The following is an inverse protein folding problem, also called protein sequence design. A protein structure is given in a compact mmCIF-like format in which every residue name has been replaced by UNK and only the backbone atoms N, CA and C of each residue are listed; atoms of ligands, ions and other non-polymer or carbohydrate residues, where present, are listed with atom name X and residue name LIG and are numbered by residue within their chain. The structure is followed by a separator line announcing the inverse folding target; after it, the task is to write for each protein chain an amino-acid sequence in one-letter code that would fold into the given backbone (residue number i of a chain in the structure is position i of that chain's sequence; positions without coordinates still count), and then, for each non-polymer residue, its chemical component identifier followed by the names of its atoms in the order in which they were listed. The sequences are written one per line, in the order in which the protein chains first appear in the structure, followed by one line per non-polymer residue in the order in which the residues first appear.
data_IF_404390139968
#
_entry.id   IF_404390139968
#
_cell.length_a   1.000
_cell.length_b   1.000
_cell.length_c   1.000
_cell.angle_alpha   90.00
_cell.angle_beta   90.00
_cell.angle_gamma   90.00
#
_symmetry.space_group_name_H-M   'P 1'
#
loop_
_entity.id
_entity.type
_entity.pdbx_description
1 polymer ?
#
# COMPACT_ATOMS: atom_id res chain seq x y z
N UNK A 1 -4.82 -11.75 -36.62
CA UNK A 1 -4.28 -12.71 -35.74
C UNK A 1 -5.55 -13.88 -35.38
N UNK A 2 -4.88 -15.01 -36.10
CA UNK A 2 -5.63 -16.25 -35.46
C UNK A 2 -5.66 -17.07 -34.38
N UNK A 3 -6.25 -15.64 -33.23
CA UNK A 3 -6.18 -16.64 -32.17
C UNK A 3 -7.77 -17.51 -31.72
N UNK A 4 -7.24 -18.93 -32.53
CA UNK A 4 -8.72 -19.62 -32.06
C UNK A 4 -8.99 -19.45 -30.62
N UNK A 5 -10.70 -19.59 -30.85
CA UNK A 5 -11.34 -19.27 -28.99
C UNK A 5 -10.63 -19.72 -28.47
N UNK A 6 -9.89 -20.05 -27.00
CA UNK A 6 -9.33 -20.48 -26.22
C UNK A 6 -10.19 -21.27 -25.64
N UNK A 7 -10.00 -22.62 -25.42
CA UNK A 7 -10.41 -23.88 -25.38
C UNK A 7 -11.51 -23.92 -23.42
N UNK A 8 -11.36 -22.94 -23.02
CA UNK A 8 -11.04 -22.33 -21.62
C UNK A 8 -9.90 -21.72 -20.59
N UNK A 9 -10.30 -21.15 -19.73
CA UNK A 9 -9.44 -20.46 -19.02
C UNK A 9 -7.97 -21.02 -18.41
N UNK A 10 -7.63 -22.64 -18.29
CA UNK A 10 -6.80 -24.01 -18.47
C UNK A 10 -5.76 -23.78 -19.88
N UNK A 11 -6.56 -23.41 -21.07
CA UNK A 11 -6.00 -23.40 -22.27
C UNK A 11 -4.63 -22.14 -22.37
N UNK A 12 -5.23 -20.75 -21.63
CA UNK A 12 -3.88 -20.01 -21.44
C UNK A 12 -2.39 -20.45 -21.48
N UNK A 13 -1.61 -19.80 -22.54
CA UNK A 13 -0.38 -20.52 -22.48
C UNK A 13 0.31 -19.79 -20.87
N UNK A 14 1.15 -20.23 -20.45
CA UNK A 14 2.32 -20.14 -19.75
C UNK A 14 2.28 -18.33 -19.66
N UNK A 15 3.33 -18.04 -20.98
CA UNK A 15 3.61 -17.04 -21.61
C UNK A 15 3.22 -15.60 -21.39
N UNK A 16 1.77 -15.97 -21.44
CA UNK A 16 0.19 -15.01 -21.11
C UNK A 16 0.23 -14.46 -20.04
N UNK A 17 0.01 -16.02 -19.04
CA UNK A 17 -0.67 -15.60 -17.82
C UNK A 17 0.20 -15.46 -17.09
N UNK A 18 1.71 -15.54 -17.13
CA UNK A 18 2.62 -14.78 -16.13
C UNK A 18 2.68 -13.53 -16.21
N UNK A 19 2.86 -12.71 -17.00
CA UNK A 19 2.56 -11.46 -17.12
C UNK A 19 1.47 -10.68 -16.90
N UNK A 20 0.08 -11.11 -17.29
CA UNK A 20 -0.85 -10.78 -16.81
C UNK A 20 -1.03 -10.98 -15.03
N UNK A 21 -0.88 -12.25 -14.53
CA UNK A 21 -0.49 -12.44 -12.69
C UNK A 21 -0.11 -11.35 -12.51
N UNK A 22 1.66 -11.42 -12.85
CA UNK A 22 2.21 -9.94 -12.42
C UNK A 22 1.42 -8.69 -12.33
N UNK A 23 0.90 -8.16 -13.15
CA UNK A 23 0.59 -7.02 -13.73
C UNK A 23 -1.23 -6.60 -12.83
N UNK A 24 -1.54 -7.86 -12.25
CA UNK A 24 -2.85 -8.65 -11.50
C UNK A 24 -2.17 -7.92 -9.78
N UNK A 25 -1.21 -8.70 -9.59
CA UNK A 25 -0.79 -8.52 -8.20
C UNK A 25 0.30 -6.68 -7.85
N UNK A 26 0.90 -5.99 -8.85
CA UNK A 26 0.96 -4.93 -8.59
C UNK A 26 -0.05 -4.04 -8.77
N UNK A 27 -1.49 -4.02 -9.68
CA UNK A 27 -2.33 -3.25 -9.09
C UNK A 27 -2.89 -3.42 -7.55
N UNK A 28 -3.12 -4.88 -7.20
CA UNK A 28 -3.26 -5.35 -5.85
C UNK A 28 -2.21 -4.63 -4.84
N UNK A 29 -0.88 -4.73 -5.33
CA UNK A 29 0.15 -4.10 -4.37
C UNK A 29 -0.13 -2.72 -3.64
N UNK A 30 -0.56 -1.99 -5.17
CA UNK A 30 -0.29 -0.73 -5.17
C UNK A 30 -1.59 -0.30 -3.77
N UNK A 31 -2.91 -1.02 -4.36
CA UNK A 31 -4.04 -0.64 -3.91
C UNK A 31 -3.83 -0.95 -2.40
N UNK A 32 -3.49 -1.65 -1.97
CA UNK A 32 -3.33 -2.25 -0.27
C UNK A 32 -1.96 -1.59 0.01
N UNK A 33 -1.16 -0.95 -0.14
CA UNK A 33 0.42 0.28 0.14
C UNK A 33 -0.16 1.66 0.11
N UNK A 34 -1.64 2.08 -0.68
CA UNK A 34 -1.67 3.46 -1.01
C UNK A 34 -2.74 3.22 0.50
N UNK A 35 -3.67 2.39 0.62
CA UNK A 35 -4.83 2.50 1.84
C UNK A 35 -3.88 2.39 3.07
N UNK A 36 -2.82 1.98 3.49
CA UNK A 36 -1.98 2.14 4.41
C UNK A 36 -1.56 2.96 4.60
N UNK A 37 -0.80 3.93 3.62
CA UNK A 37 -0.19 5.30 3.36
C UNK A 37 -1.21 5.92 3.98
N UNK A 38 -2.33 6.11 3.24
CA UNK A 38 -3.09 7.38 4.21
C UNK A 38 -3.04 8.23 5.95
N UNK A 39 -3.41 7.06 6.58
CA UNK A 39 -3.28 7.47 8.20
C UNK A 39 -1.86 8.14 8.57
N UNK A 40 -0.71 7.38 7.94
CA UNK A 40 0.17 8.14 7.96
C UNK A 40 0.85 9.42 7.39
N UNK A 41 0.14 9.80 6.24
CA UNK A 41 0.08 10.78 5.62
C UNK A 41 -0.73 12.15 5.91
N UNK A 42 -1.95 11.71 7.10
CA UNK A 42 -2.88 12.64 7.54
C UNK A 42 -1.72 12.86 8.53
N UNK A 43 -0.87 11.98 9.53
CA UNK A 43 0.07 12.57 10.63
C UNK A 43 0.58 13.53 9.99
N UNK A 44 1.40 12.95 9.10
CA UNK A 44 2.98 14.19 8.43
C UNK A 44 1.76 15.84 7.83
N UNK A 45 0.62 15.84 7.26
CA UNK A 45 -0.02 16.94 6.99
C UNK A 45 -0.21 17.50 8.38
N UNK A 46 -0.75 16.83 9.38
CA UNK A 46 -1.27 17.89 10.68
C UNK A 46 -0.09 18.39 11.53
N UNK A 47 1.29 17.15 11.54
CA UNK A 47 2.40 17.89 12.02
C UNK A 47 3.11 19.18 11.36
N UNK A 48 3.25 19.23 10.48
CA UNK A 48 3.38 20.03 9.47
C UNK A 48 2.94 21.07 9.71
N UNK A 49 1.12 21.26 9.30
CA UNK A 49 0.06 22.67 9.77
C UNK A 49 0.87 22.90 11.13
N UNK A 50 0.74 22.26 12.20
CA UNK A 50 0.80 22.89 13.50
C UNK A 50 2.13 23.09 13.73
N UNK A 51 3.30 22.84 13.33
CA UNK A 51 4.68 23.32 13.56
C UNK A 51 4.71 24.86 12.30
N UNK A 52 4.00 24.45 11.32
CA UNK A 52 3.73 26.17 11.00
C UNK A 52 3.06 27.15 11.49
N UNK A 53 1.96 26.49 12.22
CA UNK A 53 1.43 27.57 13.12
C UNK A 53 2.28 28.15 14.15
N UNK A 54 2.90 27.26 14.84
CA UNK A 54 4.12 27.25 15.84
C UNK A 54 5.17 28.39 15.42
N UNK A 55 5.14 28.81 14.50
CA UNK A 55 6.42 29.60 13.25
C UNK A 55 7.58 29.20 13.00
N UNK A 56 7.66 27.51 13.70
CA UNK A 56 8.99 26.83 13.83
C UNK A 56 9.16 26.70 12.48
N UNK A 57 9.70 26.99 11.66
CA UNK A 57 10.30 26.43 10.23
C UNK A 57 11.36 26.14 9.60
N UNK A 58 12.34 25.77 10.79
CA UNK A 58 13.59 25.30 10.68
C UNK A 58 13.71 23.65 11.03
N UNK A 59 12.80 23.37 11.62
CA UNK A 59 12.37 21.93 12.56
C UNK A 59 11.49 20.83 11.14
N UNK A 60 12.33 20.11 11.08
CA UNK A 60 11.50 18.61 9.87
C UNK A 60 10.58 18.73 10.64
N UNK A 61 9.35 19.01 10.00
CA UNK A 61 7.87 17.77 10.29
C UNK A 61 8.02 16.91 10.31
N UNK A 62 9.04 15.61 9.74
CA UNK A 62 9.20 14.04 9.26
C UNK A 62 9.76 13.37 10.33
N UNK A 63 10.97 14.66 11.34
CA UNK A 63 11.61 13.84 12.32
C UNK A 63 10.17 13.94 13.51
N UNK A 64 9.84 14.80 13.51
CA UNK A 64 8.49 15.07 14.27
C UNK A 64 7.28 14.15 14.26
N UNK A 65 6.95 14.13 13.12
CA UNK A 65 5.66 13.07 13.24
C UNK A 65 6.31 11.48 13.02
N UNK A 66 7.56 11.67 12.94
CA UNK A 66 8.42 9.80 13.20
C UNK A 66 7.38 9.04 14.05
N UNK A 67 7.68 9.82 16.01
CA UNK A 67 7.24 9.18 16.80
C UNK A 67 5.81 8.73 17.05
N UNK A 68 5.45 9.40 16.44
CA UNK A 68 3.33 9.46 16.20
C UNK A 68 3.38 8.50 15.08
N UNK A 69 4.11 8.14 14.36
CA UNK A 69 3.11 7.21 13.18
C UNK A 69 3.77 5.70 13.70
N UNK A 70 4.95 6.08 14.42
CA UNK A 70 5.28 4.06 15.19
C UNK A 70 4.22 4.20 16.27
N UNK A 71 3.63 4.97 17.03
CA UNK A 71 2.90 5.10 17.82
C UNK A 71 1.29 4.55 17.21
N UNK A 72 0.95 5.08 16.41
CA UNK A 72 -0.07 4.49 15.58
C UNK A 72 0.20 3.20 15.06
N UNK A 73 1.13 3.10 14.21
CA UNK A 73 1.46 1.83 13.78
C UNK A 73 1.44 0.54 15.14
N UNK A 74 1.75 0.80 15.80
CA UNK A 74 2.09 0.03 17.10
C UNK A 74 0.68 -0.16 17.91
N UNK A 75 -0.13 0.64 17.71
CA UNK A 75 -1.42 1.00 19.06
C UNK A 75 -2.51 -0.19 18.08
N UNK A 76 -2.81 0.04 16.45
CA UNK A 76 -3.18 -0.74 15.90
C UNK A 76 -3.31 -2.13 15.60
N UNK A 77 -2.03 -2.47 16.09
CA UNK A 77 -1.37 -3.95 15.48
C UNK A 77 -1.11 -3.70 14.14
N UNK A 78 -0.50 -2.91 13.72
CA UNK A 78 -0.26 -2.61 11.83
C UNK A 78 0.61 -3.72 11.45
N UNK A 79 1.36 -4.64 12.18
CA UNK A 79 1.79 -5.88 11.98
C UNK A 79 0.70 -6.87 11.67
N UNK A 80 0.31 -6.85 12.53
CA UNK A 80 -1.19 -8.31 12.13
C UNK A 80 -1.50 -7.42 11.01
N UNK A 81 -2.58 -6.36 10.94
CA UNK A 81 -3.14 -5.81 9.42
C UNK A 81 -2.51 -6.04 8.24
N UNK A 82 -1.15 -5.72 7.80
CA UNK A 82 0.07 -5.60 6.84
C UNK A 82 -0.22 -7.23 6.65
N UNK A 83 0.45 -8.00 7.51
CA UNK A 83 0.03 -9.69 7.29
C UNK A 83 -0.91 -9.62 6.79
N UNK A 84 -2.13 -9.96 7.90
CA UNK A 84 -3.55 -10.32 7.26
C UNK A 84 -3.69 -9.89 5.74
N UNK A 85 -3.53 -8.37 5.20
CA UNK A 85 -3.76 -7.85 4.37
C UNK A 85 -3.19 -9.06 2.84
N UNK A 86 -1.63 -9.30 3.02
CA UNK A 86 -1.20 -9.85 2.49
C UNK A 86 -1.72 -11.22 2.37
N UNK A 87 -1.99 -12.14 3.15
CA UNK A 87 -2.60 -13.56 3.25
C UNK A 87 -3.74 -12.97 2.72
N UNK A 88 -4.91 -12.65 3.10
CA UNK A 88 -5.37 -12.58 2.29
C UNK A 88 -5.75 -12.22 0.91
N UNK A 89 -5.04 -11.19 0.04
CA UNK A 89 -4.60 -11.05 -0.84
C UNK A 89 -4.37 -12.49 -1.98
N UNK A 90 -3.76 -13.24 -1.16
CA UNK A 90 -3.15 -15.00 -1.57
C UNK A 90 -4.34 -16.46 -1.69
N UNK A 91 -4.65 -16.02 -0.81
CA UNK A 91 -6.19 -16.51 -1.24
C UNK A 91 -7.39 -17.00 -1.69
N UNK A 92 -7.46 -15.50 -2.50
CA UNK A 92 -8.93 -14.93 -3.24
C UNK A 92 -8.36 -14.55 -4.51
#
# INVERSE_FOLDING_TARGET
SNSQPLAGPEAVPLRILVPAYVTSELKTAFQIGFLIFIPFLIIDMVVASVLMSMGMMMLSPVMISLPFKLMLFVLVDGWALLMGSLVQSFYT
#
